data_IF_728482773689
#
_entry.id   IF_728482773689
#
_cell.length_a   1.000
_cell.length_b   1.000
_cell.length_c   1.000
_cell.angle_alpha   90.00
_cell.angle_beta   90.00
_cell.angle_gamma   90.00
#
_symmetry.space_group_name_H-M   'P 1'
#
loop_
_entity.id
_entity.type
_entity.pdbx_description
1 polymer ?
#
# COMPACT_ATOMS: atom_id res chain seq x y z
N UNK A 1 55.32 30.93 35.55
CA UNK A 1 54.68 29.50 35.18
C UNK A 1 53.45 29.93 34.48
N UNK A 2 53.03 29.10 33.43
CA UNK A 2 52.20 28.92 32.98
C UNK A 2 50.76 29.00 33.52
N UNK A 3 49.74 29.50 32.91
CA UNK A 3 48.81 29.03 31.78
C UNK A 3 47.85 30.49 31.58
N UNK A 4 47.91 30.47 30.01
CA UNK A 4 46.96 30.44 29.03
C UNK A 4 45.61 30.08 29.57
N UNK A 5 45.17 30.67 28.68
CA UNK A 5 43.93 30.92 28.11
C UNK A 5 42.67 29.72 27.91
N UNK A 6 41.37 30.67 27.64
CA UNK A 6 40.35 29.55 27.78
C UNK A 6 38.78 29.71 27.89
N UNK A 7 38.96 30.81 27.40
CA UNK A 7 37.18 31.30 27.22
C UNK A 7 36.95 30.39 26.48
N UNK A 8 35.79 29.24 26.99
CA UNK A 8 34.45 28.78 25.78
C UNK A 8 34.10 26.97 26.37
N UNK A 9 32.96 27.45 26.94
CA UNK A 9 31.81 26.38 26.82
C UNK A 9 30.34 26.99 27.59
N UNK A 10 29.91 27.32 26.53
CA UNK A 10 28.63 27.01 26.57
C UNK A 10 27.52 25.85 27.23
N UNK A 11 26.93 25.58 28.15
CA UNK A 11 25.03 25.23 28.62
C UNK A 11 25.05 23.86 28.09
N UNK A 12 25.81 23.27 29.00
CA UNK A 12 25.40 21.59 28.85
C UNK A 12 24.45 21.90 30.32
N UNK A 13 22.95 21.90 29.39
CA UNK A 13 21.87 22.15 30.30
C UNK A 13 21.36 20.73 30.42
N UNK A 14 21.67 20.02 32.19
CA UNK A 14 21.72 18.75 32.23
C UNK A 14 20.05 18.65 32.00
N UNK A 15 19.72 17.68 31.59
CA UNK A 15 18.57 17.04 31.46
C UNK A 15 18.43 16.40 32.83
N UNK A 16 17.40 16.70 33.41
CA UNK A 16 16.58 16.37 34.78
C UNK A 16 15.67 15.25 34.54
N UNK A 17 16.26 14.35 35.28
CA UNK A 17 15.73 12.74 35.46
C UNK A 17 14.43 12.98 36.02
N UNK A 18 13.27 12.99 35.55
CA UNK A 18 12.08 12.45 35.93
C UNK A 18 11.69 11.27 35.53
N UNK A 19 11.42 10.28 36.98
CA UNK A 19 11.37 9.02 36.35
C UNK A 19 9.36 9.25 35.97
N UNK A 20 9.23 8.32 34.96
CA UNK A 20 7.64 8.13 34.58
C UNK A 20 7.84 6.67 34.89
N UNK A 21 6.11 6.40 36.15
CA UNK A 21 5.70 5.40 36.55
C UNK A 21 5.46 4.29 35.70
N UNK A 22 5.62 3.37 35.97
CA UNK A 22 5.52 1.86 35.31
C UNK A 22 3.91 1.87 35.40
N UNK A 23 2.83 1.47 34.16
CA UNK A 23 1.70 1.09 34.41
C UNK A 23 0.95 1.07 33.93
N UNK A 24 0.75 1.84 32.13
CA UNK A 24 -0.37 1.91 31.31
C UNK A 24 -0.12 1.80 30.03
N UNK A 25 -0.51 0.76 29.93
CA UNK A 25 -0.79 0.09 27.99
C UNK A 25 -1.37 0.46 27.33
N UNK A 26 -0.92 1.41 26.29
CA UNK A 26 -1.36 2.29 24.90
C UNK A 26 -0.32 3.03 24.33
N UNK A 27 0.06 2.59 23.09
CA UNK A 27 1.18 2.64 22.18
C UNK A 27 1.01 3.98 21.51
N UNK A 28 0.59 4.65 21.33
CA UNK A 28 0.45 5.86 20.61
C UNK A 28 -0.03 6.96 20.91
N UNK A 29 0.60 7.77 21.78
CA UNK A 29 0.13 9.07 22.41
C UNK A 29 0.96 10.19 23.20
N UNK A 30 1.69 11.01 22.31
CA UNK A 30 2.72 11.69 22.56
C UNK A 30 4.02 11.41 23.04
N UNK A 31 4.77 11.71 22.37
CA UNK A 31 6.64 11.58 22.57
C UNK A 31 7.18 12.31 20.98
N UNK A 32 7.18 13.60 21.18
CA UNK A 32 8.01 14.16 20.62
C UNK A 32 9.79 14.18 20.81
N UNK A 33 10.29 13.39 20.02
CA UNK A 33 11.73 13.94 19.55
C UNK A 33 12.62 13.57 20.61
N UNK A 34 13.09 11.93 20.71
CA UNK A 34 14.50 11.61 20.23
C UNK A 34 14.32 9.83 20.13
N UNK A 35 15.42 9.95 19.08
CA UNK A 35 16.27 8.62 18.91
C UNK A 35 15.52 7.01 18.06
N UNK A 36 13.86 7.00 18.63
CA UNK A 36 12.72 6.18 17.70
C UNK A 36 12.88 6.07 16.30
N UNK A 37 14.09 6.06 15.57
CA UNK A 37 14.11 5.33 14.18
C UNK A 37 12.84 4.79 14.15
N UNK A 38 11.73 4.79 13.47
CA UNK A 38 11.07 3.90 13.10
C UNK A 38 11.67 2.60 12.14
N UNK A 39 11.25 1.04 12.88
CA UNK A 39 12.15 -0.20 12.72
C UNK A 39 12.43 -0.29 11.00
N UNK A 40 11.22 0.01 10.55
CA UNK A 40 10.92 0.02 9.20
C UNK A 40 11.78 0.62 8.11
N UNK A 41 11.47 1.72 8.54
CA UNK A 41 12.23 3.15 7.33
C UNK A 41 13.49 3.62 8.24
N UNK A 42 14.01 3.22 9.45
CA UNK A 42 14.82 4.01 9.67
C UNK A 42 14.87 5.85 10.03
N UNK A 43 13.68 6.47 10.04
CA UNK A 43 13.75 7.84 9.82
C UNK A 43 13.40 8.30 8.43
N UNK A 44 13.57 7.29 7.17
CA UNK A 44 13.52 8.22 5.97
C UNK A 44 12.74 8.35 5.29
N UNK A 45 11.60 8.34 5.98
CA UNK A 45 10.01 9.00 5.86
C UNK A 45 9.59 8.02 5.04
N UNK A 46 10.27 7.05 4.32
CA UNK A 46 9.72 5.91 3.77
C UNK A 46 10.66 4.73 2.94
N UNK A 47 9.82 3.55 2.46
CA UNK A 47 10.69 2.46 2.24
C UNK A 47 10.77 2.37 0.61
N UNK A 48 11.76 1.40 0.01
CA UNK A 48 11.70 1.04 -1.20
C UNK A 48 10.65 0.34 -1.51
N UNK A 49 9.68 0.63 -2.45
CA UNK A 49 8.31 -0.67 -3.15
C UNK A 49 9.09 -1.69 -2.86
N UNK A 50 8.56 -2.30 -2.49
CA UNK A 50 8.99 -4.29 -2.04
C UNK A 50 8.26 -4.74 -3.72
N UNK A 51 7.19 -4.14 -4.28
CA UNK A 51 6.54 -5.13 -5.48
C UNK A 51 7.57 -4.49 -6.83
N UNK A 52 7.88 -3.51 -6.89
CA UNK A 52 8.36 -2.88 -8.34
C UNK A 52 9.52 -2.37 -8.01
N UNK A 53 10.39 -2.98 -6.57
CA UNK A 53 11.75 -2.65 -6.77
C UNK A 53 12.42 -0.78 -6.68
N UNK A 54 11.43 -0.12 -6.53
CA UNK A 54 11.73 1.16 -6.54
C UNK A 54 11.33 1.96 -8.02
N UNK A 55 11.03 0.72 -9.04
CA UNK A 55 10.89 1.42 -10.44
C UNK A 55 9.57 2.06 -10.82
N UNK A 56 8.73 2.02 -9.53
CA UNK A 56 7.20 2.71 -10.06
C UNK A 56 5.99 1.88 -11.32
N UNK A 57 7.13 0.73 -11.47
CA UNK A 57 6.22 0.12 -12.20
C UNK A 57 5.94 -1.28 -12.24
N UNK A 58 5.34 -2.34 -12.67
CA UNK A 58 5.06 -3.35 -12.54
C UNK A 58 4.96 -4.48 -14.19
N UNK A 59 5.40 -5.33 -14.74
CA UNK A 59 4.95 -5.60 -15.95
C UNK A 59 4.08 -6.10 -16.25
N UNK A 60 3.12 -5.95 -17.14
CA UNK A 60 1.56 -5.67 -17.61
C UNK A 60 1.07 -7.06 -17.68
N UNK A 61 0.57 -7.56 -16.45
CA UNK A 61 0.22 -9.30 -16.17
C UNK A 61 -0.77 -9.57 -17.24
N UNK A 62 -1.26 -9.02 -18.34
CA UNK A 62 -2.40 -9.28 -19.23
C UNK A 62 -2.15 -9.54 -20.56
N UNK A 63 -0.84 -8.87 -20.64
CA UNK A 63 0.03 -9.42 -22.05
C UNK A 63 1.34 -9.73 -21.58
N UNK A 64 1.66 -9.87 -20.28
CA UNK A 64 3.09 -10.51 -19.96
C UNK A 64 3.97 -9.73 -20.34
N UNK A 65 3.76 -8.26 -20.39
CA UNK A 65 4.81 -7.47 -21.18
C UNK A 65 5.19 -7.21 -22.20
N UNK A 66 4.28 -7.84 -23.23
CA UNK A 66 4.29 -7.59 -24.88
C UNK A 66 3.84 -6.65 -25.57
N UNK A 67 2.84 -6.05 -24.73
CA UNK A 67 1.96 -4.74 -25.18
C UNK A 67 0.70 -4.92 -26.17
N UNK A 68 1.36 -6.17 -26.26
CA UNK A 68 -0.35 -6.67 -27.49
C UNK A 68 -1.09 -8.04 -27.16
N UNK A 69 -2.06 -8.17 -27.59
CA UNK A 69 -3.04 -9.58 -27.07
C UNK A 69 -3.84 -9.73 -28.53
N UNK A 70 -3.31 -11.49 -28.91
CA UNK A 70 -3.82 -11.66 -29.70
C UNK A 70 -5.88 -11.97 -30.24
N UNK A 71 -5.78 -10.95 -31.42
CA UNK A 71 -7.21 -10.71 -32.11
C UNK A 71 -8.23 -11.69 -32.04
N UNK A 72 -8.76 -11.80 -30.28
CA UNK A 72 -9.88 -12.87 -30.31
C UNK A 72 -10.83 -12.95 -31.33
N UNK A 73 -11.00 -11.83 -32.95
CA UNK A 73 -12.59 -12.09 -33.62
C UNK A 73 -11.58 -12.98 -34.50
N UNK A 74 -10.37 -13.37 -34.79
CA UNK A 74 -9.51 -14.03 -35.87
C UNK A 74 -8.75 -15.19 -35.07
N UNK A 75 -8.64 -15.59 -33.83
CA UNK A 75 -7.69 -16.37 -33.56
C UNK A 75 -5.70 -16.09 -33.69
N UNK A 76 -5.98 -15.14 -34.03
CA UNK A 76 -4.60 -14.38 -34.28
C UNK A 76 -4.03 -14.73 -35.81
N UNK A 77 -5.50 -15.17 -36.51
CA UNK A 77 -5.05 -15.45 -37.74
C UNK A 77 -5.12 -14.32 -39.04
N UNK A 78 -5.37 -13.24 -38.39
CA UNK A 78 -5.60 -12.09 -39.59
C UNK A 78 -6.77 -11.86 -40.41
N UNK A 79 -7.65 -13.34 -40.30
CA UNK A 79 -8.53 -13.30 -41.23
C UNK A 79 -9.56 -13.54 -40.49
N UNK A 80 -11.20 -13.14 -41.07
CA UNK A 80 -11.82 -13.83 -40.48
C UNK A 80 -13.16 -13.90 -41.24
N UNK A 81 -13.97 -15.43 -41.35
CA UNK A 81 -14.51 -15.38 -42.33
C UNK A 81 -14.25 -15.34 -43.94
N UNK A 82 -12.72 -15.12 -44.00
CA UNK A 82 -12.46 -15.77 -45.58
C UNK A 82 -11.69 -14.05 -46.04
N UNK A 83 -12.16 -12.85 -44.95
CA UNK A 83 -11.57 -11.55 -45.50
C UNK A 83 -10.56 -11.11 -44.45
N UNK A 84 -10.11 -10.09 -44.54
CA UNK A 84 -9.30 -9.73 -43.69
C UNK A 84 -10.12 -9.06 -42.36
N UNK A 85 -9.91 -9.36 -41.62
CA UNK A 85 -10.11 -9.36 -40.02
C UNK A 85 -10.14 -8.01 -39.87
N UNK A 86 -11.15 -7.11 -39.59
CA UNK A 86 -11.48 -5.50 -39.80
C UNK A 86 -10.61 -5.17 -38.18
N UNK A 87 -11.14 -5.92 -36.93
CA UNK A 87 -10.76 -5.67 -35.99
C UNK A 87 -9.62 -5.85 -35.60
N UNK A 88 -8.85 -6.15 -36.17
CA UNK A 88 -6.98 -5.90 -36.29
C UNK A 88 -6.20 -5.16 -37.43
N UNK A 89 -7.09 -4.89 -38.51
CA UNK A 89 -6.65 -4.95 -39.62
C UNK A 89 -5.81 -5.92 -40.36
N UNK A 90 -6.02 -7.19 -40.39
CA UNK A 90 -5.17 -8.08 -40.72
C UNK A 90 -3.83 -8.54 -39.61
N UNK A 91 -3.70 -7.98 -38.96
CA UNK A 91 -2.51 -8.17 -37.82
C UNK A 91 -2.59 -9.13 -37.05
N UNK A 92 -3.64 -9.89 -37.09
CA UNK A 92 -3.46 -10.93 -36.37
C UNK A 92 -3.63 -10.28 -34.75
N UNK A 93 -3.53 -9.09 -34.46
CA UNK A 93 -2.63 -9.14 -33.09
C UNK A 93 -3.03 -7.24 -32.81
N UNK A 94 -3.80 -7.05 -31.03
CA UNK A 94 -3.83 -5.75 -30.53
C UNK A 94 -3.15 -5.13 -29.65
N UNK A 95 -3.46 -4.23 -29.33
CA UNK A 95 -2.91 -3.36 -28.26
C UNK A 95 -3.29 -3.97 -26.74
N UNK A 96 -2.26 -4.05 -26.33
CA UNK A 96 -3.30 -4.41 -25.16
C UNK A 96 -3.92 -3.57 -23.92
N UNK A 97 -5.05 -3.29 -24.64
CA UNK A 97 -5.97 -2.06 -23.34
C UNK A 97 -5.60 -2.15 -22.00
N UNK A 98 -5.11 -2.77 -21.25
CA UNK A 98 -5.15 -2.72 -19.99
C UNK A 98 -3.53 -2.08 -19.91
N UNK A 99 -2.76 -1.85 -20.61
CA UNK A 99 -1.55 -1.18 -20.37
C UNK A 99 -1.16 -0.22 -21.62
N UNK A 100 -2.28 0.21 -22.35
CA UNK A 100 -2.37 0.86 -23.57
C UNK A 100 -1.41 0.84 -24.85
N UNK A 101 -0.68 -0.88 -24.85
CA UNK A 101 0.79 -0.80 -25.66
C UNK A 101 1.94 -0.90 -24.76
N UNK A 102 2.03 -0.48 -23.75
CA UNK A 102 3.52 0.06 -23.37
C UNK A 102 3.82 -1.22 -22.27
N UNK A 103 3.03 -2.60 -22.28
CA UNK A 103 3.75 -3.38 -21.83
C UNK A 103 3.76 -3.67 -20.33
N UNK A 104 3.86 -2.30 -19.44
CA UNK A 104 4.07 -2.00 -18.35
C UNK A 104 2.69 -1.24 -17.65
N UNK A 105 2.76 -1.61 -16.43
CA UNK A 105 1.15 -0.39 -15.14
C UNK A 105 2.18 -0.04 -14.44
N UNK A 106 1.33 0.77 -13.98
CA UNK A 106 1.81 1.69 -12.95
C UNK A 106 1.71 0.79 -11.44
N UNK A 107 2.23 0.77 -10.87
CA UNK A 107 2.62 0.07 -9.65
C UNK A 107 1.91 0.07 -8.55
N UNK A 108 0.77 -0.62 -8.32
CA UNK A 108 -0.50 0.09 -7.76
C UNK A 108 -0.29 0.26 -5.89
N UNK A 109 0.84 -0.46 -5.61
CA UNK A 109 1.26 -0.68 -3.81
C UNK A 109 2.22 0.40 -3.73
N UNK A 110 2.80 1.84 -5.05
CA UNK A 110 3.43 3.46 -4.45
C UNK A 110 2.75 3.74 -5.58
N UNK A 111 1.56 3.44 -6.44
CA UNK A 111 0.97 4.40 -6.94
C UNK A 111 2.08 4.86 -8.01
N UNK A 112 2.75 3.87 -8.74
CA UNK A 112 3.75 4.97 -9.14
C UNK A 112 5.10 5.72 -8.92
N UNK A 113 5.14 6.04 -7.62
CA UNK A 113 6.23 6.73 -6.66
C UNK A 113 7.62 5.80 -6.32
N UNK A 114 7.74 4.42 -6.49
CA UNK A 114 8.56 3.86 -6.13
C UNK A 114 9.20 3.45 -5.15
N UNK A 115 8.25 4.19 -3.81
CA UNK A 115 8.57 4.19 -2.24
C UNK A 115 7.05 4.11 -1.47
N UNK A 116 7.39 3.29 -0.98
CA UNK A 116 6.09 3.55 -0.26
C UNK A 116 6.21 4.34 1.48
N UNK A 117 5.10 4.95 1.96
CA UNK A 117 5.60 6.02 2.71
C UNK A 117 5.40 5.68 4.26
N UNK A 118 5.89 5.96 5.30
CA UNK A 118 6.49 4.76 6.41
C UNK A 118 4.98 4.74 6.96
N UNK A 119 3.78 5.71 7.02
CA UNK A 119 2.34 5.75 7.63
C UNK A 119 1.85 4.58 6.80
N UNK A 120 2.15 4.66 5.42
CA UNK A 120 1.35 3.30 4.72
C UNK A 120 2.05 1.85 4.78
N UNK A 121 2.33 1.82 5.76
CA UNK A 121 2.74 0.29 6.39
C UNK A 121 2.55 -0.07 7.42
N UNK A 122 1.65 0.52 7.77
CA UNK A 122 0.67 0.39 9.03
C UNK A 122 -0.39 -1.34 8.52
N UNK A 123 0.07 -2.11 8.99
CA UNK A 123 -1.29 -2.88 8.83
C UNK A 123 -2.53 -2.37 9.06
N UNK A 124 -3.22 -2.45 7.60
CA UNK A 124 -4.68 -2.40 7.74
C UNK A 124 -5.31 -4.16 7.79
N UNK A 125 -5.13 -4.51 9.41
CA UNK A 125 -5.95 -5.42 10.00
C UNK A 125 -6.55 -5.22 11.16
N UNK A 126 -7.72 -4.90 10.18
CA UNK A 126 -8.92 -4.75 11.12
C UNK A 126 -10.26 -4.16 10.58
N UNK A 127 -11.69 -4.81 9.72
CA UNK A 127 -12.88 -3.79 10.16
C UNK A 127 -13.21 -3.06 11.58
N UNK A 128 -13.45 -2.13 11.80
CA UNK A 128 -14.18 -1.54 12.81
C UNK A 128 -14.73 -2.88 13.74
N UNK A 129 -13.98 -3.19 14.82
CA UNK A 129 -14.94 -4.11 15.87
C UNK A 129 -16.48 -3.46 15.97
N UNK A 130 -17.55 -3.55 15.81
CA UNK A 130 -18.65 -3.26 16.55
C UNK A 130 -18.49 -4.43 18.08
N UNK A 131 -18.31 -3.08 18.64
CA UNK A 131 -18.25 -3.53 20.50
C UNK A 131 -19.50 -4.56 20.44
N UNK A 132 -19.69 -5.31 21.37
CA UNK A 132 -21.15 -6.29 21.65
C UNK A 132 -21.98 -5.31 22.76
N UNK A 133 -21.58 -4.40 23.08
CA UNK A 133 -22.70 -3.37 23.78
C UNK A 133 -23.84 -2.94 23.02
N UNK A 134 -23.93 -2.35 21.81
CA UNK A 134 -24.75 -1.68 21.14
C UNK A 134 -25.80 -2.66 20.83
N UNK A 135 -26.04 -3.38 21.25
CA UNK A 135 -27.37 -4.46 21.24
C UNK A 135 -28.58 -4.17 22.24
N UNK A 136 -28.77 -2.91 21.52
CA UNK A 136 -30.51 -2.50 21.98
C UNK A 136 -31.34 -3.51 22.02
N UNK A 137 -32.77 -3.45 22.76
CA UNK A 137 -33.58 -4.87 23.13
C UNK A 137 -34.41 -5.67 22.07
N UNK A 138 -34.29 -6.81 21.73
CA UNK A 138 -35.27 -7.43 20.88
C UNK A 138 -36.59 -7.69 21.86
N UNK A 139 -37.31 -6.67 21.39
CA UNK A 139 -38.48 -6.64 21.58
C UNK A 139 -39.21 -6.58 20.32
N UNK A 140 -39.83 -8.31 20.24
CA UNK A 140 -41.30 -8.30 19.50
C UNK A 140 -41.86 -8.38 17.98
N UNK A 141 -41.13 -9.31 17.45
CA UNK A 141 -42.57 -9.89 16.17
C UNK A 141 -42.60 -11.20 16.31
N UNK A 142 -44.25 -11.16 16.79
CA UNK A 142 -44.70 -12.87 16.46
C UNK A 142 -44.51 -13.55 15.14
N UNK A 143 -45.36 -14.94 15.20
CA UNK A 143 -46.11 -15.66 13.67
C UNK A 143 -44.78 -16.92 13.66
N UNK A 144 -45.77 -17.84 14.05
CA UNK A 144 -47.20 -18.69 13.62
C UNK A 144 -46.27 -19.53 12.31
N UNK A 145 -46.70 -20.79 12.91
CA UNK A 145 -46.64 -21.91 12.34
C UNK A 145 -45.08 -22.62 11.02
N UNK A 146 -45.24 -23.60 11.33
CA UNK A 146 -46.04 -24.81 10.77
C UNK A 146 -45.39 -26.84 10.78
N UNK A 147 -46.59 -27.22 11.30
CA UNK A 147 -46.24 -28.81 11.52
C UNK A 147 -45.68 -29.25 9.94
N UNK A 148 -45.19 -30.10 9.87
CA UNK A 148 -45.31 -30.90 8.96
C UNK A 148 -44.13 -31.91 9.08
N UNK A 149 -44.04 -33.90 8.98
CA UNK A 149 -44.86 -34.21 9.27
C UNK A 149 -43.98 -36.06 9.55
#
# INVERSE_FOLDING_TARGET
MRRALGVLLLLAAACSTKKVPEDHWYPHAEMLCQERRCPSCHGTRGVTCFKCHGSGEITCTSCRGSGKRTCSKCDGSGRYKGDECDDCDGKGQKKCYTCGGDGKETCPTCSGKGKIACLQLMPVTEPPVASPDDAWPANNFQGAGEKKK
#
